data_IF_099418780111
#
_entry.id   IF_099418780111
#
_cell.length_a   1.000
_cell.length_b   1.000
_cell.length_c   1.000
_cell.angle_alpha   90.00
_cell.angle_beta   90.00
_cell.angle_gamma   90.00
#
_symmetry.space_group_name_H-M   'P 1'
#
loop_
_entity.id
_entity.type
_entity.pdbx_description
1 polymer ?
#
# COMPACT_ATOMS: atom_id res chain seq x y z
N UNK A 1 2.47 13.76 2.76
CA UNK A 1 1.80 13.34 1.69
C UNK A 1 2.00 12.32 0.77
N UNK A 2 1.12 11.58 -0.08
CA UNK A 2 1.08 10.21 -0.71
C UNK A 2 1.33 10.68 -2.11
N UNK A 3 1.86 10.79 -2.47
CA UNK A 3 1.56 11.03 -4.61
C UNK A 3 2.08 10.42 -5.51
N UNK A 4 1.76 8.88 -5.11
CA UNK A 4 2.05 8.02 -5.66
C UNK A 4 1.26 6.97 -4.84
N UNK A 5 0.25 6.21 -5.74
CA UNK A 5 -0.26 4.61 -5.48
C UNK A 5 0.86 3.46 -4.37
N UNK A 6 1.59 3.40 -4.73
CA UNK A 6 2.84 2.55 -4.41
C UNK A 6 3.21 3.07 -2.88
N UNK A 7 3.09 4.46 -2.45
CA UNK A 7 3.76 4.81 -1.51
C UNK A 7 2.69 5.04 -0.33
N UNK A 8 1.20 5.09 -0.67
CA UNK A 8 0.22 4.67 -0.35
C UNK A 8 0.28 2.90 0.38
N UNK A 9 0.59 2.22 -0.29
CA UNK A 9 0.78 0.50 0.13
C UNK A 9 1.60 0.60 1.20
N UNK A 10 2.71 0.78 1.28
CA UNK A 10 3.58 0.79 2.23
C UNK A 10 3.00 1.62 3.35
N UNK A 11 2.21 2.66 3.05
CA UNK A 11 1.80 3.27 4.05
C UNK A 11 0.39 2.20 5.08
N UNK A 12 0.08 2.08 4.24
CA UNK A 12 -1.41 0.47 4.81
C UNK A 12 -0.16 -0.50 5.41
N UNK A 13 0.80 -1.24 5.15
CA UNK A 13 1.60 -2.01 5.60
C UNK A 13 2.04 -1.35 7.09
N UNK A 14 2.61 -0.48 7.22
CA UNK A 14 3.44 0.40 8.17
C UNK A 14 1.50 0.37 8.90
N UNK A 15 0.58 1.14 8.75
CA UNK A 15 -0.41 1.29 10.10
C UNK A 15 -0.85 -0.22 10.37
N UNK A 16 -1.39 -0.83 9.38
CA UNK A 16 -2.11 -2.31 9.96
C UNK A 16 -1.17 -2.90 11.03
N UNK A 17 -0.06 -3.30 10.36
CA UNK A 17 0.67 -4.44 11.03
C UNK A 17 1.35 -3.87 12.66
N UNK A 18 1.46 -2.30 12.81
CA UNK A 18 1.69 -1.37 13.99
C UNK A 18 0.64 -1.76 14.83
N UNK A 19 -0.57 -1.81 14.39
CA UNK A 19 -1.79 -1.53 15.05
C UNK A 19 -2.48 -2.92 15.51
N UNK A 20 -2.01 -4.28 15.11
CA UNK A 20 -1.61 -5.42 15.32
C UNK A 20 -2.82 -5.89 14.59
N UNK A 21 -3.98 -5.76 13.50
CA UNK A 21 -4.66 -6.01 13.09
C UNK A 21 -4.92 -6.90 12.12
N UNK A 22 -3.34 -7.26 11.46
CA UNK A 22 -3.28 -8.27 10.45
C UNK A 22 -1.62 -8.88 11.18
N UNK A 23 -1.76 -9.68 10.40
CA UNK A 23 -0.05 -10.18 10.45
C UNK A 23 0.59 -10.20 8.78
N UNK A 24 1.99 -10.36 9.04
CA UNK A 24 2.96 -10.80 7.61
C UNK A 24 2.34 -11.58 7.11
N UNK A 25 2.27 -11.73 5.63
CA UNK A 25 1.42 -12.10 4.68
C UNK A 25 0.02 -12.69 4.77
N UNK A 26 -0.78 -12.07 5.61
CA UNK A 26 -1.90 -12.03 4.92
C UNK A 26 -2.28 -11.02 4.22
N UNK A 27 -3.72 -11.46 3.43
CA UNK A 27 -3.60 -10.44 2.16
C UNK A 27 -5.29 -9.97 2.74
N UNK A 28 -4.95 -8.82 2.00
CA UNK A 28 -5.78 -7.19 1.96
C UNK A 28 -6.11 -6.67 0.90
N UNK A 29 -7.34 -6.54 0.86
CA UNK A 29 -8.39 -5.68 -0.47
C UNK A 29 -7.92 -4.02 -0.33
N UNK A 30 -6.79 -3.41 -1.26
CA UNK A 30 -7.07 -1.95 -1.21
C UNK A 30 -7.70 -0.94 -1.75
N UNK A 31 -8.72 -0.28 -1.52
CA UNK A 31 -9.43 0.51 -1.97
C UNK A 31 -9.35 1.85 -2.52
N UNK A 32 -9.12 2.80 -3.28
CA UNK A 32 -8.46 3.81 -3.16
C UNK A 32 -9.00 4.30 -4.30
N UNK A 33 -8.92 5.95 -4.07
CA UNK A 33 -8.78 7.15 -5.35
C UNK A 33 -6.91 7.18 -6.06
N UNK A 34 -6.79 7.07 -7.33
CA UNK A 34 -5.60 7.54 -7.79
C UNK A 34 -5.39 8.23 -9.02
N UNK A 35 -4.94 9.86 -8.79
CA UNK A 35 -4.23 10.11 -7.11
C UNK A 35 -5.21 10.11 -5.91
N UNK A 36 -4.69 9.93 -5.13
CA UNK A 36 -5.25 10.47 -4.02
C UNK A 36 -5.96 11.59 -3.63
N UNK A 37 -7.27 11.93 -2.61
CA UNK A 37 -7.79 13.50 -2.46
C UNK A 37 -8.35 13.91 -3.11
N UNK A 38 -8.95 13.31 -4.13
CA UNK A 38 -10.25 13.54 -4.76
C UNK A 38 -11.25 13.17 -4.32
N UNK A 39 -12.44 13.65 -3.11
CA UNK A 39 -13.34 13.17 -2.72
C UNK A 39 -14.32 12.33 -4.27
N UNK A 40 -14.97 11.33 -3.61
CA UNK A 40 -15.50 10.82 -5.04
C UNK A 40 -15.12 9.67 -6.19
N UNK A 41 -13.66 9.92 -6.31
CA UNK A 41 -12.48 9.20 -7.06
C UNK A 41 -12.72 7.72 -6.63
N UNK A 42 -12.94 7.00 -6.04
CA UNK A 42 -12.57 5.58 -6.23
C UNK A 42 -12.65 4.63 -7.27
N UNK A 43 -11.29 4.66 -7.75
CA UNK A 43 -10.69 4.10 -9.10
C UNK A 43 -9.94 2.88 -9.14
N UNK A 44 -9.36 2.86 -7.90
CA UNK A 44 -8.29 1.75 -7.84
C UNK A 44 -8.68 0.33 -6.39
N UNK A 45 -7.99 -0.51 -6.88
CA UNK A 45 -8.41 -1.71 -6.39
C UNK A 45 -7.23 -2.36 -6.34
N UNK A 46 -6.71 -3.31 -4.91
CA UNK A 46 -5.30 -3.92 -5.00
C UNK A 46 -5.69 -5.14 -4.22
N UNK A 47 -5.28 -6.05 -4.92
CA UNK A 47 -5.35 -7.35 -3.74
C UNK A 47 -3.36 -6.96 -2.93
N UNK A 48 -3.12 -6.91 -2.39
CA UNK A 48 -1.63 -6.53 -1.34
C UNK A 48 -1.95 -8.05 -0.62
N UNK A 49 -0.31 -8.28 -0.27
CA UNK A 49 -0.34 -9.32 0.55
C UNK A 49 0.77 -8.63 1.67
N UNK A 50 0.14 -8.21 2.99
CA UNK A 50 0.81 -7.21 3.75
C UNK A 50 2.06 -7.95 4.61
N UNK A 51 2.87 -6.88 4.47
CA UNK A 51 4.77 -6.73 4.53
C UNK A 51 5.57 -6.93 3.16
N UNK A 52 4.66 -7.27 1.79
CA UNK A 52 5.17 -6.95 0.58
C UNK A 52 6.19 -6.17 0.12
N UNK A 53 5.70 -4.81 0.64
CA UNK A 53 6.28 -3.63 0.88
C UNK A 53 7.40 -2.70 1.00
N UNK A 54 6.69 -3.15 2.81
CA UNK A 54 8.03 -2.66 3.85
C UNK A 54 9.58 -4.04 3.15
N UNK A 55 9.20 -5.21 2.80
CA UNK A 55 10.21 -6.52 2.45
C UNK A 55 10.92 -6.10 0.99
N UNK A 56 10.17 -5.35 0.33
CA UNK A 56 10.51 -4.95 -1.18
C UNK A 56 10.44 -6.08 -2.20
N UNK A 57 9.35 -6.90 -1.39
CA UNK A 57 9.17 -7.84 -2.52
C UNK A 57 9.78 -8.37 -3.93
N UNK A 58 8.41 -7.05 -4.36
CA UNK A 58 7.80 -6.83 -5.99
C UNK A 58 8.63 -5.49 -6.31
N UNK A 59 9.29 -5.79 -7.64
CA UNK A 59 10.17 -4.92 -7.94
C UNK A 59 9.45 -2.87 -7.79
N UNK A 60 7.86 -3.26 -7.66
CA UNK A 60 7.55 -1.77 -7.75
C UNK A 60 7.59 -0.88 -6.50
N UNK A 61 8.11 -2.08 -5.83
CA UNK A 61 8.08 -1.47 -4.32
C UNK A 61 9.72 -0.93 -3.82
N UNK A 62 10.54 -1.40 -5.10
CA UNK A 62 11.98 -1.07 -4.77
C UNK A 62 12.30 0.72 -4.77
N UNK A 63 12.83 1.09 -3.69
CA UNK A 63 12.82 2.56 -4.02
C UNK A 63 14.72 2.87 -5.20
N UNK A 64 14.14 2.47 -6.46
CA UNK A 64 15.46 3.14 -7.44
C UNK A 64 16.22 3.91 -6.42
N UNK A 65 17.21 4.17 -5.73
CA UNK A 65 18.34 4.81 -5.43
C UNK A 65 18.45 5.90 -6.55
N UNK A 66 17.92 7.00 -6.72
CA UNK A 66 18.71 7.84 -7.47
C UNK A 66 19.73 8.88 -6.50
#
# INVERSE_FOLDING_TARGET
>A
EVEHTDEMVRQVDEALLTLGRVEEGDFVVIIAGSPPGIPGSTNALRIHRMGDAINEVAPAYRRTAR
#
